data_IF_552457802608
#
_entry.id   IF_552457802608
#
_cell.length_a   1.000
_cell.length_b   1.000
_cell.length_c   1.000
_cell.angle_alpha   90.00
_cell.angle_beta   90.00
_cell.angle_gamma   90.00
#
_symmetry.space_group_name_H-M   'P 1'
#
loop_
_entity.id
_entity.type
_entity.pdbx_description
1 polymer ?
#
# COMPACT_ATOMS: atom_id res chain seq x y z
N UNK A 1 -13.12 -8.48 21.35
CA UNK A 1 -11.38 -7.51 21.61
C UNK A 1 -11.87 -6.16 21.74
N UNK A 2 -11.39 -5.22 22.70
CA UNK A 2 -11.03 -4.01 22.99
C UNK A 2 -9.74 -3.14 21.77
N UNK A 3 -10.13 -2.07 21.15
CA UNK A 3 -9.57 -1.33 20.59
C UNK A 3 -7.89 -1.03 20.64
N UNK A 4 -8.11 -1.29 22.06
CA UNK A 4 -6.57 -1.52 22.60
C UNK A 4 -5.32 -2.45 22.50
N UNK A 5 -6.37 -3.52 22.28
CA UNK A 5 -5.66 -5.09 22.38
C UNK A 5 -5.62 -5.20 21.01
N UNK A 6 -6.29 -5.05 20.70
CA UNK A 6 -6.23 -4.99 18.62
C UNK A 6 -5.06 -3.89 18.09
N UNK A 7 -4.51 -2.96 18.80
CA UNK A 7 -3.50 -2.24 18.62
C UNK A 7 -2.32 -2.51 18.72
N UNK A 8 -2.51 -3.17 20.24
CA UNK A 8 -1.35 -4.18 19.98
C UNK A 8 -1.14 -5.26 19.29
N UNK A 9 -2.35 -5.79 19.31
CA UNK A 9 -1.91 -7.42 18.23
C UNK A 9 -1.26 -6.74 16.50
N UNK A 10 -1.94 -5.55 15.93
CA UNK A 10 -1.49 -5.46 15.19
C UNK A 10 -0.51 -4.82 14.68
N UNK A 11 0.15 -3.84 15.86
CA UNK A 11 1.59 -3.48 15.67
C UNK A 11 1.01 -2.06 15.36
N UNK A 12 -0.24 -1.56 15.40
CA UNK A 12 -0.69 0.16 15.45
C UNK A 12 -0.57 0.48 13.69
N UNK A 13 -1.44 1.11 13.63
CA UNK A 13 -1.53 2.26 12.44
C UNK A 13 -0.44 2.90 11.60
N UNK A 14 -0.43 3.12 10.67
CA UNK A 14 0.37 4.74 10.60
C UNK A 14 -0.87 5.72 10.02
N UNK A 15 -0.35 6.57 9.60
CA UNK A 15 -1.61 8.03 9.40
C UNK A 15 -0.79 9.36 9.04
N UNK A 16 -0.28 8.87 7.60
CA UNK A 16 0.42 9.31 6.42
C UNK A 16 -0.37 10.92 6.59
N UNK A 17 0.44 12.32 6.50
CA UNK A 17 -0.29 13.84 6.74
C UNK A 17 -0.71 13.93 5.36
N UNK A 18 0.25 13.26 4.24
CA UNK A 18 -0.02 14.08 2.97
C UNK A 18 -1.61 13.37 2.04
N UNK A 19 -1.41 12.23 2.98
CA UNK A 19 -3.33 11.49 2.15
C UNK A 19 -4.14 11.30 3.00
N UNK A 20 -5.32 11.29 2.19
CA UNK A 20 -6.58 10.78 3.00
C UNK A 20 -6.36 9.45 4.18
N UNK A 21 -7.07 9.10 5.36
CA UNK A 21 -7.14 8.26 5.61
C UNK A 21 -6.08 7.30 6.63
N UNK A 22 -6.09 6.38 7.21
CA UNK A 22 -4.69 5.39 7.63
C UNK A 22 -4.34 4.41 6.69
N UNK A 23 -3.11 4.17 6.65
CA UNK A 23 -2.19 2.90 6.34
C UNK A 23 -1.60 2.05 6.96
N UNK A 24 -1.48 0.98 6.44
CA UNK A 24 -0.68 -0.54 7.31
C UNK A 24 0.87 -0.22 6.16
N UNK A 25 1.97 -0.01 6.83
CA UNK A 25 3.33 0.23 6.59
C UNK A 25 4.05 -0.78 7.30
N UNK A 26 4.74 -1.81 6.00
CA UNK A 26 5.55 -2.64 6.12
C UNK A 26 7.55 -1.75 5.64
N UNK A 27 8.46 -2.97 6.63
CA UNK A 27 9.85 -2.23 5.68
C UNK A 27 9.89 -2.64 4.80
N UNK A 28 10.14 -1.40 3.89
CA UNK A 28 10.68 -1.38 2.34
C UNK A 28 12.16 -2.86 2.63
N UNK A 29 12.82 -3.10 3.50
CA UNK A 29 13.76 -3.71 3.62
C UNK A 29 13.72 -5.01 3.09
N UNK A 30 12.03 -5.40 3.56
CA UNK A 30 11.62 -6.66 3.40
C UNK A 30 10.76 -6.87 2.00
N UNK A 31 10.91 -6.02 1.32
CA UNK A 31 10.28 -6.18 0.37
C UNK A 31 10.85 -7.40 -0.51
N UNK A 32 10.29 -8.15 -1.19
CA UNK A 32 10.67 -9.66 -1.54
C UNK A 32 11.14 -8.87 -2.97
N UNK A 33 10.56 -8.30 -4.56
CA UNK A 33 10.54 -8.04 -5.72
C UNK A 33 11.44 -6.87 -5.68
N UNK A 34 10.56 -5.91 -4.58
CA UNK A 34 11.28 -4.28 -4.26
C UNK A 34 13.35 -4.30 -4.23
N UNK A 35 13.42 -5.37 -3.25
CA UNK A 35 14.87 -5.97 -3.07
C UNK A 35 15.80 -5.88 -4.08
N UNK A 36 15.13 -6.79 -5.40
CA UNK A 36 16.04 -7.34 -6.50
C UNK A 36 16.28 -5.89 -7.12
N UNK A 37 14.91 -5.33 -7.47
CA UNK A 37 14.85 -4.17 -8.20
C UNK A 37 15.98 -2.93 -7.70
N UNK A 38 16.27 -2.63 -6.51
CA UNK A 38 17.19 -2.10 -5.88
C UNK A 38 18.34 -2.04 -6.57
N UNK A 39 18.87 -3.12 -6.76
CA UNK A 39 20.08 -3.49 -7.56
C UNK A 39 20.20 -2.77 -8.95
N UNK A 40 18.92 -2.52 -9.39
CA UNK A 40 18.72 -2.69 -11.54
C UNK A 40 18.26 -1.08 -10.96
N UNK A 41 19.47 -0.52 -12.21
CA UNK A 41 19.32 0.98 -12.64
C UNK A 41 18.36 1.52 -13.16
N UNK A 42 17.95 2.16 -13.08
CA UNK A 42 16.21 3.16 -13.48
C UNK A 42 15.11 2.76 -12.73
N UNK A 43 15.19 1.72 -12.57
CA UNK A 43 13.94 1.22 -11.67
C UNK A 43 13.91 2.10 -10.94
N UNK A 44 12.11 1.94 -10.44
CA UNK A 44 11.45 2.64 -9.64
C UNK A 44 12.22 2.62 -8.02
N UNK A 45 12.58 0.86 -7.92
CA UNK A 45 13.22 0.51 -6.51
C UNK A 45 14.58 1.22 -5.92
N UNK A 46 15.31 1.36 -7.17
CA UNK A 46 16.75 2.17 -6.76
C UNK A 46 16.80 3.10 -6.57
N UNK A 47 15.89 4.34 -5.92
CA UNK A 47 15.97 5.39 -5.44
C UNK A 47 14.47 5.46 -4.34
N UNK A 48 14.24 4.30 -3.58
CA UNK A 48 13.33 4.06 -3.29
C UNK A 48 13.07 5.34 -1.49
N UNK A 49 11.39 5.72 -1.83
CA UNK A 49 11.38 6.77 -0.63
C UNK A 49 11.63 6.52 0.22
N UNK A 50 10.92 5.17 0.37
CA UNK A 50 10.57 4.01 1.84
C UNK A 50 12.23 3.97 2.50
N UNK A 51 13.26 4.29 1.93
CA UNK A 51 13.98 4.09 2.43
C UNK A 51 15.06 5.22 2.75
N UNK A 52 14.44 6.50 2.76
CA UNK A 52 15.29 8.25 2.89
C UNK A 52 14.44 8.24 4.08
N UNK A 53 14.29 9.66 4.17
CA UNK A 53 13.79 10.55 4.97
C UNK A 53 13.35 10.31 6.22
N UNK A 54 12.38 10.09 6.87
CA UNK A 54 11.77 9.80 8.21
C UNK A 54 11.63 8.26 8.22
N UNK A 55 11.52 7.78 7.22
CA UNK A 55 11.84 6.28 7.46
C UNK A 55 12.82 5.31 7.89
N UNK A 56 13.48 6.14 7.93
CA UNK A 56 15.08 6.11 8.79
C UNK A 56 15.09 5.77 10.15
N UNK A 57 14.02 7.17 10.29
CA UNK A 57 14.02 6.85 12.37
C UNK A 57 13.87 5.71 12.43
N UNK A 58 15.06 5.53 13.81
CA UNK A 58 14.35 3.87 14.43
C UNK A 58 12.69 3.77 14.63
N UNK A 59 12.15 4.65 15.28
CA UNK A 59 11.14 4.94 15.99
C UNK A 59 10.34 4.26 14.68
N UNK A 60 10.51 4.66 13.96
CA UNK A 60 9.36 4.21 12.44
C UNK A 60 9.87 2.64 11.80
N UNK A 61 11.12 2.62 12.22
CA UNK A 61 11.62 1.29 11.66
C UNK A 61 10.88 0.16 12.26
N UNK A 62 10.71 0.58 13.86
CA UNK A 62 10.74 -0.56 15.02
C UNK A 62 9.47 -0.87 14.62
N UNK A 63 8.24 0.48 14.14
CA UNK A 63 7.15 0.11 14.36
C UNK A 63 6.15 -0.91 12.74
N UNK A 64 7.43 -0.43 11.56
CA UNK A 64 7.11 -0.98 10.75
C UNK A 64 7.36 -2.82 10.84
N UNK A 65 9.04 -3.34 11.04
CA UNK A 65 8.86 -4.62 11.93
C UNK A 65 8.07 -5.09 12.86
N UNK A 66 7.64 -4.37 14.07
CA UNK A 66 6.65 -4.87 14.51
C UNK A 66 5.24 -5.43 14.10
N UNK A 67 4.75 -4.33 12.98
CA UNK A 67 3.63 -4.58 11.89
C UNK A 67 4.16 -5.85 10.97
N UNK A 68 5.35 -6.15 10.73
CA UNK A 68 5.25 -7.15 9.78
C UNK A 68 5.08 -8.32 10.74
N UNK A 69 5.90 -8.26 12.04
CA UNK A 69 5.43 -9.95 12.64
C UNK A 69 3.72 -9.81 12.71
N UNK A 70 3.54 -8.55 13.36
CA UNK A 70 1.84 -9.08 13.46
C UNK A 70 1.19 -9.51 12.79
N UNK A 71 1.75 -9.55 11.22
CA UNK A 71 0.91 -10.50 10.04
C UNK A 71 0.85 -11.73 10.13
N UNK A 72 1.51 -12.14 10.92
CA UNK A 72 2.29 -14.01 11.15
C UNK A 72 0.47 -13.95 12.40
N UNK A 73 0.01 -13.53 13.31
CA UNK A 73 -0.63 -13.74 14.40
C UNK A 73 -2.11 -14.17 13.45
N UNK A 74 -2.96 -15.42 13.52
CA UNK A 74 -4.09 -15.62 13.82
C UNK A 74 -5.44 -14.63 14.18
N UNK A 75 -4.52 -13.57 15.24
CA UNK A 75 -6.01 -12.44 15.39
C UNK A 75 -6.20 -11.49 14.54
N UNK A 76 -5.06 -11.12 13.98
CA UNK A 76 -4.24 -10.13 13.00
C UNK A 76 -5.83 -9.69 12.31
N UNK A 77 -6.05 -10.62 11.44
CA UNK A 77 -7.41 -10.13 10.48
C UNK A 77 -8.69 -9.16 11.63
N UNK A 78 -9.17 -10.05 12.24
CA UNK A 78 -9.93 -9.51 13.15
C UNK A 78 -9.92 -7.82 13.86
N UNK A 79 -8.39 -8.10 14.19
CA UNK A 79 -8.27 -7.17 15.24
C UNK A 79 -7.94 -5.70 13.99
N UNK A 80 -7.19 -5.94 12.87
CA UNK A 80 -7.07 -5.18 11.79
C UNK A 80 -8.46 -4.28 11.49
N UNK A 81 -9.65 -5.72 11.10
CA UNK A 81 -10.81 -5.12 10.87
C UNK A 81 -11.58 -4.06 12.28
N UNK A 82 -10.90 -4.30 13.21
CA UNK A 82 -11.93 -3.84 14.49
C UNK A 82 -11.13 -2.17 14.23
N UNK A 83 -9.90 -1.75 14.18
CA UNK A 83 -9.08 -0.83 13.92
C UNK A 83 -9.63 0.04 12.68
N UNK A 84 -10.17 -0.57 11.69
CA UNK A 84 -10.26 0.21 10.14
C UNK A 84 -11.65 0.99 10.64
N UNK A 85 -12.50 0.30 11.26
CA UNK A 85 -13.71 0.37 11.93
C UNK A 85 -13.62 2.18 12.60
N UNK A 86 -12.85 1.75 13.76
CA UNK A 86 -13.00 2.47 14.73
C UNK A 86 -12.08 4.01 14.08
N UNK A 87 -11.64 3.91 12.90
CA UNK A 87 -10.92 5.35 12.84
C UNK A 87 -12.28 6.25 11.90
N UNK A 88 -13.23 5.59 11.55
CA UNK A 88 -14.48 6.25 11.07
C UNK A 88 -14.25 7.01 9.78
N UNK A 89 -12.41 6.58 8.58
CA UNK A 89 -12.35 6.96 7.83
C UNK A 89 -12.84 5.99 6.54
N UNK A 90 -13.27 6.82 5.24
CA UNK A 90 -13.72 6.40 4.42
C UNK A 90 -12.95 5.57 3.54
N UNK A 91 -11.27 5.90 3.13
CA UNK A 91 -10.02 5.68 3.05
C UNK A 91 -9.51 4.54 3.41
N UNK A 92 -8.80 3.56 3.18
CA UNK A 92 -7.43 3.17 3.95
C UNK A 92 -6.51 2.62 2.55
N UNK A 93 -5.16 2.46 2.95
CA UNK A 93 -4.02 2.53 2.17
C UNK A 93 -3.15 1.42 2.63
N UNK A 94 -2.79 0.47 1.99
CA UNK A 94 -2.06 -1.18 2.41
C UNK A 94 -0.47 -0.46 1.81
N UNK A 95 0.00 -0.45 2.54
CA UNK A 95 1.62 -0.42 2.12
C UNK A 95 2.62 0.80 2.05
N UNK A 96 1.98 1.96 2.81
CA UNK A 96 2.43 3.05 2.44
C UNK A 96 4.07 2.83 2.44
N UNK A 97 4.70 2.23 2.87
CA UNK A 97 6.31 1.25 2.68
C UNK A 97 5.80 0.04 2.47
N UNK A 98 6.84 -0.48 1.73
CA UNK A 98 7.28 -2.19 2.02
C UNK A 98 5.92 -3.20 1.16
N UNK A 99 5.56 -3.77 1.08
CA UNK A 99 4.66 -4.87 -0.09
C UNK A 99 4.03 -6.15 0.58
N UNK A 100 3.47 -6.76 0.14
CA UNK A 100 2.84 -7.67 0.35
C UNK A 100 3.38 -8.92 0.26
N UNK A 101 3.47 -9.68 1.25
CA UNK A 101 4.49 -10.67 2.00
C UNK A 101 4.56 -11.88 1.23
N UNK A 102 3.26 -12.54 0.82
CA UNK A 102 2.70 -13.92 0.65
C UNK A 102 1.20 -14.05 0.66
N UNK A 103 1.35 -15.08 0.04
CA UNK A 103 -0.27 -15.44 -0.23
C UNK A 103 -1.23 -15.53 0.76
N UNK A 104 -0.70 -15.72 2.31
CA UNK A 104 -1.23 -15.44 3.49
C UNK A 104 -1.79 -14.31 3.68
N UNK A 105 -0.34 -13.42 3.70
CA UNK A 105 -1.13 -12.23 3.63
C UNK A 105 -1.86 -11.70 2.85
N UNK A 106 -1.87 -11.72 1.92
CA UNK A 106 -2.75 -11.21 0.86
C UNK A 106 -4.49 -11.35 1.32
N UNK A 107 -4.27 -13.18 1.61
CA UNK A 107 -6.15 -13.27 1.61
C UNK A 107 -6.22 -12.81 2.97
N UNK A 108 -5.25 -12.91 4.12
CA UNK A 108 -6.16 -11.89 5.25
C UNK A 108 -6.44 -10.34 4.99
N UNK A 109 -5.30 -9.53 4.12
CA UNK A 109 -6.23 -8.75 3.77
C UNK A 109 -6.92 -8.68 3.03
N UNK A 110 -7.71 -9.52 2.13
CA UNK A 110 -8.98 -9.90 1.24
C UNK A 110 -9.70 -9.98 2.36
N UNK A 111 -9.68 -10.41 3.05
CA UNK A 111 -10.51 -10.99 4.18
C UNK A 111 -10.77 -9.59 5.46
N UNK A 112 -10.00 -8.85 5.82
CA UNK A 112 -9.97 -7.69 6.22
C UNK A 112 -10.77 -6.44 5.22
N UNK A 113 -10.30 -6.64 4.30
CA UNK A 113 -11.28 -5.63 3.32
C UNK A 113 -13.00 -6.32 3.45
N UNK A 114 -13.52 -8.04 3.00
CA UNK A 114 -14.78 -8.17 3.48
C UNK A 114 -15.31 -7.17 4.75
N UNK A 115 -14.53 -7.66 5.55
CA UNK A 115 -14.85 -7.15 7.19
C UNK A 115 -15.13 -5.63 7.23
N UNK A 116 -14.43 -4.83 6.27
CA UNK A 116 -14.54 -3.46 6.25
C UNK A 116 -15.24 -2.54 4.99
N UNK A 117 -16.73 -3.63 5.03
CA UNK A 117 -17.06 -3.10 3.33
C UNK A 117 -17.50 -1.53 3.51
N UNK A 118 -17.47 -0.57 4.13
CA UNK A 118 -17.80 0.75 3.60
C UNK A 118 -16.50 1.83 3.77
N UNK A 119 -15.55 0.58 3.70
CA UNK A 119 -13.86 1.15 4.00
C UNK A 119 -13.61 0.81 1.83
N UNK A 120 -13.23 1.65 1.14
CA UNK A 120 -12.63 1.65 0.12
C UNK A 120 -11.09 1.99 0.21
N UNK A 121 -10.20 0.52 -0.04
CA UNK A 121 -8.87 0.15 0.31
C UNK A 121 -8.15 0.18 -1.21
N UNK A 122 -7.05 0.59 -1.39
CA UNK A 122 -6.27 0.82 -1.97
C UNK A 122 -4.58 -0.23 -1.81
N UNK A 123 -4.04 -0.87 -2.33
CA UNK A 123 -3.34 -1.65 -2.27
C UNK A 123 -2.00 -1.26 -3.35
N UNK A 124 -1.07 -0.71 -3.72
CA UNK A 124 -0.05 -0.76 -4.50
C UNK A 124 0.89 -1.96 -4.24
N UNK A 125 1.22 -2.69 -5.57
CA UNK A 125 2.10 -3.71 -5.25
C UNK A 125 2.84 -4.25 -6.59
N UNK A 126 4.54 -4.51 -6.49
CA UNK A 126 5.10 -4.96 -7.00
C UNK A 126 5.17 -6.83 -7.05
N UNK A 127 4.26 -7.44 -6.80
CA UNK A 127 4.35 -8.76 -6.51
C UNK A 127 3.57 -8.89 -7.89
N UNK A 128 4.18 -9.82 -8.70
CA UNK A 128 3.76 -10.27 -9.87
C UNK A 128 2.45 -11.35 -9.67
N UNK A 129 3.12 -12.22 -8.80
CA UNK A 129 1.96 -13.51 -8.21
C UNK A 129 0.61 -12.79 -8.10
N UNK A 130 0.50 -11.50 -7.43
CA UNK A 130 -0.73 -11.34 -6.82
C UNK A 130 -2.21 -11.36 -8.22
N UNK A 131 -1.47 -11.52 -8.99
CA UNK A 131 -2.63 -11.35 -10.26
C UNK A 131 -3.23 -12.57 -10.37
N UNK A 132 -3.04 -13.98 -10.05
CA UNK A 132 -3.30 -14.92 -9.96
C UNK A 132 -5.18 -14.99 -8.73
N UNK A 133 -4.95 -13.93 -7.84
CA UNK A 133 -5.97 -14.33 -6.80
C UNK A 133 -7.08 -12.71 -7.22
N UNK A 134 -6.24 -12.14 -8.42
CA UNK A 134 -7.78 -10.89 -8.83
C UNK A 134 -8.99 -11.40 -8.99
N UNK A 135 -9.41 -12.85 -9.69
CA UNK A 135 -10.49 -13.43 -9.38
C UNK A 135 -11.10 -12.76 -7.57
N UNK A 136 -10.44 -13.09 -6.96
CA UNK A 136 -11.20 -12.98 -5.33
C UNK A 136 -10.99 -11.67 -5.36
N UNK A 137 -10.49 -11.06 -5.97
CA UNK A 137 -10.43 -9.56 -5.09
C UNK A 137 -11.64 -8.72 -4.31
N UNK A 138 -12.01 -8.52 -3.50
CA UNK A 138 -13.10 -7.90 -2.82
C UNK A 138 -13.27 -6.82 -3.61
N UNK A 139 -14.56 -5.90 -3.54
CA UNK A 139 -15.17 -4.94 -4.43
C UNK A 139 -14.36 -3.88 -3.66
N UNK A 140 -14.51 -3.35 -2.51
CA UNK A 140 -13.97 -2.32 -2.28
C UNK A 140 -12.80 -2.17 -2.07
N UNK A 141 -11.27 -3.04 -2.53
CA UNK A 141 -10.29 -2.89 -2.82
C UNK A 141 -9.82 -2.52 -3.85
N UNK A 142 -8.68 -2.08 -4.04
CA UNK A 142 -8.31 -1.77 -5.38
C UNK A 142 -6.99 -1.85 -5.18
N UNK A 143 -6.15 -3.02 -6.01
CA UNK A 143 -5.05 -3.68 -6.21
C UNK A 143 -4.29 -2.57 -7.45
N UNK A 144 -3.54 -2.27 -7.51
CA UNK A 144 -2.72 -1.74 -8.77
C UNK A 144 -1.37 -1.90 -8.75
N UNK A 145 -1.05 -2.65 -10.07
CA UNK A 145 0.37 -3.31 -10.06
C UNK A 145 1.52 -1.97 -10.31
N UNK A 146 2.28 -1.71 -9.12
CA UNK A 146 2.98 -0.81 -9.94
C UNK A 146 3.98 -0.69 -10.59
N UNK A 147 4.57 -0.71 -11.90
CA UNK A 147 5.13 -1.08 -12.48
C UNK A 147 6.71 -0.96 -12.29
N UNK A 148 7.56 -1.80 -12.50
CA UNK A 148 8.98 -1.83 -12.57
C UNK A 148 9.77 -0.68 -12.91
N UNK A 149 9.82 0.07 -13.62
CA UNK A 149 10.91 1.14 -14.17
C UNK A 149 10.46 2.11 -14.57
N UNK A 150 11.23 3.08 -14.28
CA UNK A 150 10.71 4.25 -14.54
C UNK A 150 10.41 4.67 -16.45
N UNK A 151 9.25 5.33 -16.47
CA UNK A 151 9.31 5.80 -18.11
C UNK A 151 8.45 4.36 -18.66
N UNK A 152 8.14 3.55 -17.82
CA UNK A 152 7.54 2.20 -18.34
C UNK A 152 6.14 2.38 -18.71
N UNK A 153 5.56 1.26 -19.50
CA UNK A 153 4.42 1.90 -19.97
C UNK A 153 3.38 0.54 -19.22
N UNK A 154 2.42 0.69 -18.58
CA UNK A 154 1.29 -0.05 -18.08
C UNK A 154 1.09 -1.48 -18.56
N UNK A 155 1.03 -2.14 -17.87
CA UNK A 155 1.21 -4.36 -18.41
C UNK A 155 0.03 -4.12 -18.43
N UNK A 156 0.06 -4.94 -19.30
CA UNK A 156 -1.43 -5.45 -19.82
C UNK A 156 -1.62 -6.82 -18.55
N UNK A 157 -3.16 -6.94 -18.90
CA UNK A 157 -3.72 -7.81 -18.00
C UNK A 157 -3.72 -7.68 -16.50
N UNK A 158 -3.82 -6.41 -16.16
CA UNK A 158 -4.17 -5.61 -14.96
C UNK A 158 -4.99 -5.01 -14.57
N UNK A 159 -6.15 -4.98 -14.23
CA UNK A 159 -7.38 -3.99 -14.48
C UNK A 159 -7.08 -2.40 -14.19
N UNK A 160 -6.06 -2.23 -13.19
CA UNK A 160 -5.36 -1.08 -12.60
C UNK A 160 -3.58 -1.11 -12.05
N UNK A 161 -3.17 -0.19 -12.72
CA UNK A 161 -1.80 0.00 -12.78
C UNK A 161 -1.55 1.08 -12.14
N UNK A 162 -0.49 1.09 -11.98
CA UNK A 162 0.14 2.36 -11.99
C UNK A 162 1.96 2.67 -12.33
N UNK A 163 2.53 3.50 -12.75
CA UNK A 163 3.81 4.17 -13.33
C UNK A 163 3.90 5.35 -12.56
N UNK A 164 5.58 4.99 -12.32
CA UNK A 164 6.72 6.55 -12.63
C UNK A 164 7.08 7.17 -13.55
N UNK A 165 6.59 8.60 -14.26
CA UNK A 165 6.97 8.76 -15.32
C UNK A 165 7.39 10.34 -15.04
N UNK A 166 8.83 10.52 -15.87
CA UNK A 166 9.74 11.84 -16.22
C UNK A 166 8.87 12.81 -16.30
N UNK A 167 7.49 12.85 -17.28
CA UNK A 167 7.01 13.53 -18.13
C UNK A 167 5.65 13.15 -18.42
N UNK A 168 4.40 13.97 -17.61
CA UNK A 168 3.12 13.37 -18.20
C UNK A 168 2.41 12.89 -17.23
N UNK A 169 2.91 13.08 -15.83
CA UNK A 169 2.10 12.74 -14.54
C UNK A 169 0.07 13.13 -14.56
N UNK A 170 0.05 11.71 -14.20
CA UNK A 170 -1.57 12.10 -14.08
C UNK A 170 -2.03 12.08 -12.54
N UNK A 171 -1.36 11.93 -11.43
CA UNK A 171 -1.15 11.92 -10.29
C UNK A 171 -1.31 13.77 -10.14
N UNK A 172 -2.11 14.22 -9.43
CA UNK A 172 -2.38 15.91 -8.81
C UNK A 172 -1.41 16.44 -7.84
N UNK A 173 -0.94 15.63 -6.91
CA UNK A 173 -0.81 15.72 -5.62
C UNK A 173 0.77 16.49 -5.55
N UNK A 174 1.46 16.64 -6.57
CA UNK A 174 2.59 17.63 -6.63
C UNK A 174 2.35 18.82 -6.71
N UNK A 175 1.26 19.71 -7.62
CA UNK A 175 0.73 20.92 -8.10
C UNK A 175 -0.36 20.80 -6.39
N UNK A 176 -0.66 20.29 -5.82
CA UNK A 176 -1.50 20.21 -4.17
C UNK A 176 -0.36 20.54 -2.79
N UNK A 177 0.48 21.39 -3.32
CA UNK A 177 1.90 20.99 -1.71
C UNK A 177 1.84 19.26 -1.73
N UNK A 178 2.20 18.80 -2.78
CA UNK A 178 2.28 17.02 -2.19
C UNK A 178 1.03 16.10 -2.04
N UNK A 179 0.04 16.82 -1.70
CA UNK A 179 -0.97 16.18 -0.95
C UNK A 179 -1.66 15.95 -1.33
N UNK A 180 -2.86 14.66 -1.14
CA UNK A 180 -4.07 14.10 -1.79
C UNK A 180 -5.18 14.65 -2.08
N UNK A 181 -5.69 16.05 -1.27
CA UNK A 181 -6.73 17.18 -0.99
C UNK A 181 -7.87 16.32 -1.30
N UNK A 182 -9.13 16.29 -1.75
CA UNK A 182 -9.92 15.90 -2.39
C UNK A 182 -9.55 14.98 -3.26
N UNK A 183 -8.51 14.69 -3.89
CA UNK A 183 -8.90 13.22 -4.81
C UNK A 183 -8.31 12.19 -4.16
N UNK A 184 -9.61 11.46 -4.81
CA UNK A 184 -9.38 9.68 -4.52
C UNK A 184 -8.69 8.43 -6.25
N UNK A 185 -8.72 9.41 -6.64
CA UNK A 185 -7.97 8.28 -7.89
C UNK A 185 -7.72 6.76 -8.06
N UNK A 186 -6.39 7.15 -6.56
CA UNK A 186 -5.90 5.58 -6.25
C UNK A 186 -6.91 4.83 -5.44
N UNK A 187 -7.60 4.73 -5.24
CA UNK A 187 -8.94 4.02 -4.26
C UNK A 187 -10.41 3.96 -5.64
N UNK A 188 -10.17 4.42 -6.63
CA UNK A 188 -11.14 4.29 -7.72
C UNK A 188 -10.68 2.86 -8.96
N UNK A 189 -11.44 1.86 -9.12
CA UNK A 189 -11.29 0.71 -9.59
C UNK A 189 -11.31 1.80 -11.64
N UNK A 190 -12.08 2.73 -11.77
CA UNK A 190 -12.64 2.88 -13.13
C UNK A 190 -11.03 3.90 -13.89
N UNK A 191 -10.50 4.30 -12.71
CA UNK A 191 -8.97 4.79 -12.88
C UNK A 191 -7.87 3.94 -13.50
N UNK A 192 -7.64 3.72 -14.68
CA UNK A 192 -6.71 2.30 -15.07
C UNK A 192 -5.37 2.62 -14.82
N UNK A 193 -4.62 3.63 -14.71
CA UNK A 193 -3.36 3.66 -14.29
C UNK A 193 -3.33 5.08 -13.61
N UNK A 194 -2.53 4.72 -13.06
CA UNK A 194 -1.61 6.72 -12.41
C UNK A 194 -0.45 6.90 -12.54
N UNK A 195 -0.12 7.74 -12.88
CA UNK A 195 0.70 8.29 -13.69
C UNK A 195 1.55 9.08 -12.50
N UNK A 196 2.56 8.58 -11.69
CA UNK A 196 3.44 9.51 -10.83
C UNK A 196 4.05 10.16 -11.32
N UNK A 197 4.97 11.38 -10.59
CA UNK A 197 6.14 12.37 -11.21
C UNK A 197 7.21 11.10 -10.51
N UNK A 198 8.52 11.12 -11.17
CA UNK A 198 9.48 10.96 -10.54
C UNK A 198 10.37 11.59 -9.56
N UNK A 199 10.26 11.21 -8.57
CA UNK A 199 10.87 11.83 -6.88
C UNK A 199 12.34 12.26 -7.12
#
# INVERSE_FOLDING_TARGET
MKTSEALKIVGGLSKPSKMPGWAYGLPAKECKTGSKLRQVKDSVCYNCYALKGCYVFKVVQDAQYRRLEATKSPLWTGAMALLINSKKSKEFRWHDSGDVQDEEHLLKIFAVCKLTPTVKHWMPTREAWVKHFLPECPENLVIRFSMPMIDQAAAGGWANTSTVVTAGRTCPAPEQNNECKSCRQCWDKSVKNIAYGKH
#
